data_IF_041860040807
#
_entry.id   IF_041860040807
#
_cell.length_a   1.000
_cell.length_b   1.000
_cell.length_c   1.000
_cell.angle_alpha   90.00
_cell.angle_beta   90.00
_cell.angle_gamma   90.00
#
_symmetry.space_group_name_H-M   'P 1'
#
loop_
_entity.id
_entity.type
_entity.pdbx_description
1 polymer ?
#
# COMPACT_ATOMS: atom_id res chain seq x y z
N UNK A 1 21.61 -13.55 -3.00
CA UNK A 1 20.72 -13.65 -3.99
C UNK A 1 20.25 -12.83 -4.28
N UNK A 2 19.52 -12.40 -5.02
CA UNK A 2 19.06 -10.88 -5.14
C UNK A 2 17.45 -11.62 -4.96
N UNK A 3 16.84 -11.13 -4.20
CA UNK A 3 15.75 -11.72 -4.32
C UNK A 3 14.45 -11.20 -5.09
N UNK A 4 13.70 -12.00 -5.83
CA UNK A 4 13.21 -11.54 -6.92
C UNK A 4 12.18 -10.86 -6.25
N UNK A 5 12.12 -9.49 -6.54
CA UNK A 5 11.08 -8.51 -6.62
C UNK A 5 10.05 -8.50 -7.34
N UNK A 6 8.92 -9.34 -7.02
CA UNK A 6 7.44 -9.46 -7.29
C UNK A 6 7.00 -8.19 -8.09
N UNK A 7 6.34 -8.60 -9.40
CA UNK A 7 6.17 -7.21 -10.02
C UNK A 7 5.01 -6.46 -9.72
N UNK A 8 4.71 -5.10 -9.01
CA UNK A 8 3.58 -4.54 -7.89
C UNK A 8 2.50 -5.08 -9.30
N UNK A 9 0.95 -5.40 -8.75
CA UNK A 9 0.11 -5.20 -9.73
C UNK A 9 -0.62 -3.82 -9.59
N UNK A 10 -0.79 -2.96 -10.56
CA UNK A 10 -1.48 -2.10 -10.65
C UNK A 10 -2.70 -2.18 -11.08
N UNK A 11 -3.98 -1.40 -9.57
CA UNK A 11 -5.31 -1.83 -9.91
C UNK A 11 -5.68 -0.58 -10.17
N UNK A 12 -5.95 0.20 -11.29
CA UNK A 12 -6.86 1.27 -11.62
C UNK A 12 -8.05 1.43 -11.45
N UNK A 13 -9.53 1.93 -11.16
CA UNK A 13 -10.41 1.94 -11.68
C UNK A 13 -11.20 3.63 -11.09
N UNK A 14 -11.41 4.00 -12.33
CA UNK A 14 -12.09 6.13 -12.10
C UNK A 14 -11.05 6.46 -11.70
N UNK A 15 -10.91 7.11 -10.52
CA UNK A 15 -10.36 7.76 -9.78
C UNK A 15 -9.35 7.40 -8.95
N UNK A 16 -9.64 5.92 -8.50
CA UNK A 16 -8.73 5.12 -7.58
C UNK A 16 -7.54 4.15 -8.20
N UNK A 17 -6.25 4.49 -7.48
CA UNK A 17 -4.63 3.89 -8.16
C UNK A 17 -4.78 3.17 -7.11
N UNK A 18 -4.37 2.02 -7.21
CA UNK A 18 -3.96 0.56 -6.12
C UNK A 18 -2.66 0.23 -6.74
N UNK A 19 -1.66 -0.13 -6.08
CA UNK A 19 -0.53 -0.41 -6.36
C UNK A 19 -0.10 -1.98 -5.06
N UNK A 20 -0.48 -3.10 -5.67
CA UNK A 20 -0.49 -4.04 -4.89
C UNK A 20 0.96 -4.91 -5.12
N UNK A 21 1.20 -5.18 -4.27
CA UNK A 21 3.04 -5.54 -3.73
C UNK A 21 3.32 -6.47 -2.89
N UNK A 22 4.08 -7.60 -2.96
CA UNK A 22 4.67 -8.30 -2.21
C UNK A 22 5.51 -7.55 -1.05
N UNK A 23 5.50 -8.26 0.46
CA UNK A 23 6.28 -7.49 1.63
C UNK A 23 7.80 -7.27 1.34
N UNK A 24 7.93 -6.09 1.39
CA UNK A 24 9.31 -5.75 1.31
C UNK A 24 10.43 -6.28 2.47
N UNK A 25 11.62 -6.23 2.11
CA UNK A 25 12.29 -6.55 3.76
C UNK A 25 13.38 -4.83 3.72
N UNK A 26 14.09 -5.12 4.76
CA UNK A 26 14.90 -3.92 5.02
C UNK A 26 16.02 -3.47 3.68
N UNK A 27 16.91 -4.59 3.78
CA UNK A 27 17.35 -4.79 2.39
C UNK A 27 16.81 -4.45 0.74
N UNK A 28 15.46 -4.44 0.58
CA UNK A 28 15.02 -4.44 -0.37
C UNK A 28 14.11 -2.75 -0.52
N UNK A 29 14.21 -2.63 0.67
CA UNK A 29 12.85 -1.50 1.06
C UNK A 29 13.21 0.06 -0.07
N UNK A 30 14.45 0.26 -0.52
CA UNK A 30 14.75 1.27 -0.85
C UNK A 30 14.14 1.37 -2.32
N UNK A 31 14.05 -0.13 -2.81
CA UNK A 31 13.48 -0.25 -4.16
C UNK A 31 11.59 -0.25 -4.43
N UNK A 32 11.31 -0.50 -3.60
CA UNK A 32 10.12 -0.30 -3.22
C UNK A 32 9.50 0.77 -3.27
N UNK A 33 10.15 1.79 -2.18
CA UNK A 33 9.95 3.56 -1.79
C UNK A 33 10.04 3.80 -3.46
N UNK A 34 11.10 3.49 -4.03
CA UNK A 34 11.63 4.30 -5.17
C UNK A 34 10.35 3.67 -6.44
N UNK A 35 9.70 3.04 -6.39
CA UNK A 35 8.36 2.13 -7.49
C UNK A 35 7.20 3.34 -6.54
N UNK A 36 6.79 3.43 -5.37
CA UNK A 36 6.54 3.78 -4.95
C UNK A 36 6.41 5.04 -5.60
N UNK A 37 7.35 5.97 -5.11
CA UNK A 37 7.01 7.66 -5.42
C UNK A 37 7.21 7.77 -7.12
N UNK A 38 7.53 6.59 -7.78
CA UNK A 38 7.15 6.79 -9.52
C UNK A 38 5.57 6.21 -10.05
N UNK A 39 5.27 5.77 -9.04
CA UNK A 39 3.35 5.40 -8.95
C UNK A 39 2.65 7.11 -7.98
N UNK A 40 3.03 7.51 -7.73
CA UNK A 40 2.78 8.49 -6.64
C UNK A 40 1.76 7.92 -5.26
N UNK A 41 2.50 7.14 -4.68
CA UNK A 41 1.85 6.36 -4.05
C UNK A 41 2.00 7.44 -3.10
N UNK A 42 0.69 7.50 -1.71
CA UNK A 42 0.88 8.38 -0.81
C UNK A 42 0.87 7.76 0.31
N UNK A 43 0.20 6.59 0.28
CA UNK A 43 -0.53 5.96 1.10
C UNK A 43 0.03 4.85 1.18
N UNK A 44 0.78 3.61 2.32
CA UNK A 44 0.87 2.48 2.31
C UNK A 44 0.01 1.46 3.54
N UNK A 45 -0.64 0.17 2.91
CA UNK A 45 -1.46 -0.60 3.59
C UNK A 45 -0.98 -1.74 4.00
N UNK A 46 -0.31 -2.01 4.86
CA UNK A 46 0.11 -3.51 5.47
C UNK A 46 -0.85 -4.08 6.26
N UNK A 47 -1.38 -5.22 5.20
CA UNK A 47 -2.15 -6.17 5.96
C UNK A 47 -1.94 -7.28 6.77
N UNK A 48 -0.91 -7.38 6.48
CA UNK A 48 0.08 -8.89 7.04
C UNK A 48 1.45 -8.54 7.96
N UNK A 49 1.99 -8.95 8.67
CA UNK A 49 3.40 -8.72 9.84
C UNK A 49 4.11 -7.91 9.42
N UNK A 50 4.32 -7.07 10.36
CA UNK A 50 5.50 -5.69 10.11
C UNK A 50 6.84 -6.49 10.09
N UNK A 51 7.45 -6.53 8.52
CA UNK A 51 8.78 -7.37 8.14
C UNK A 51 9.71 -6.07 7.33
N UNK A 52 9.51 -4.75 8.12
CA UNK A 52 9.96 -3.87 7.92
C UNK A 52 10.22 -2.44 8.69
N UNK A 53 10.61 -1.48 9.29
CA UNK A 53 10.51 -0.45 10.15
C UNK A 53 9.29 0.88 9.08
N UNK A 54 8.47 1.31 9.41
CA UNK A 54 7.73 2.21 8.95
C UNK A 54 8.47 3.58 9.15
N UNK A 55 9.50 3.73 9.46
CA UNK A 55 10.16 4.80 10.01
C UNK A 55 11.05 5.40 8.66
N UNK A 56 11.78 4.54 7.65
CA UNK A 56 12.07 4.64 6.34
C UNK A 56 11.39 4.48 5.63
N UNK A 57 9.58 4.38 5.82
CA UNK A 57 8.94 4.78 4.66
C UNK A 57 7.80 6.37 5.23
N UNK A 58 7.85 6.60 5.89
CA UNK A 58 7.78 7.82 6.83
C UNK A 58 8.88 8.78 5.84
N UNK A 59 9.76 8.78 6.44
CA UNK A 59 10.49 9.36 5.74
C UNK A 59 10.92 9.62 4.09
N UNK A 60 10.87 8.38 3.92
CA UNK A 60 10.05 8.83 2.62
C UNK A 60 8.99 9.68 1.71
N UNK A 61 8.46 9.96 2.92
CA UNK A 61 6.90 11.14 2.73
C UNK A 61 5.66 10.14 2.51
N UNK A 62 5.94 8.81 2.53
CA UNK A 62 4.82 7.75 2.22
C UNK A 62 4.02 7.24 4.05
N UNK A 63 2.87 7.33 4.23
CA UNK A 63 2.04 6.88 5.55
C UNK A 63 2.06 6.06 5.24
N UNK A 64 1.91 5.19 6.76
CA UNK A 64 2.22 3.83 6.81
C UNK A 64 0.80 3.16 7.97
N UNK A 65 -0.21 2.47 6.81
CA UNK A 65 -1.57 2.11 8.08
C UNK A 65 -1.27 0.62 8.06
N UNK A 66 -1.54 0.24 9.36
CA UNK A 66 -1.42 -1.33 9.55
C UNK A 66 -2.80 -1.82 10.06
N UNK A 67 -3.40 -2.73 9.08
CA UNK A 67 -4.46 -3.03 8.75
C UNK A 67 -4.36 -4.86 8.69
N UNK A 68 -3.94 -5.01 9.76
CA UNK A 68 -3.35 -6.66 9.92
C UNK A 68 -4.47 -7.19 10.43
N UNK A 69 -5.31 -8.33 9.77
CA UNK A 69 -6.47 -9.03 9.98
C UNK A 69 -5.56 -10.99 10.07
N UNK A 70 -6.35 -11.92 10.44
CA UNK A 70 -6.20 -13.25 9.97
C UNK A 70 -6.29 -13.59 8.67
N UNK A 71 -5.11 -15.13 8.58
CA UNK A 71 -5.51 -15.20 7.12
C UNK A 71 -6.50 -16.32 6.96
N UNK A 72 -7.34 -16.61 6.17
CA UNK A 72 -8.56 -17.22 6.01
C UNK A 72 -9.94 -16.73 6.53
N UNK A 73 -9.65 -15.56 7.58
CA UNK A 73 -10.83 -14.92 7.94
C UNK A 73 -11.27 -13.72 7.67
N UNK A 74 -12.72 -12.97 7.28
CA UNK A 74 -12.79 -11.58 6.74
C UNK A 74 -12.50 -10.74 7.89
N UNK A 75 -11.78 -9.52 7.43
CA UNK A 75 -11.54 -8.43 7.83
C UNK A 75 -12.50 -7.85 9.03
N UNK A 76 -12.16 -7.51 10.16
CA UNK A 76 -12.88 -6.80 11.36
C UNK A 76 -14.05 -6.13 10.21
N UNK A 77 -14.87 -5.40 10.56
CA UNK A 77 -16.19 -4.68 10.19
C UNK A 77 -15.17 -3.03 10.80
N UNK A 78 -14.10 -2.75 12.11
CA UNK A 78 -13.98 -1.95 12.24
C UNK A 78 -12.52 -1.54 10.92
N UNK A 79 -11.65 -2.54 10.46
CA UNK A 79 -10.73 -2.78 9.97
C UNK A 79 -11.03 -2.19 8.01
N UNK A 80 -12.54 -2.54 8.04
CA UNK A 80 -12.93 -2.29 6.76
C UNK A 80 -13.64 -1.10 6.47
N UNK A 81 -13.77 -0.37 7.83
CA UNK A 81 -14.48 1.06 7.72
C UNK A 81 -13.56 1.94 7.62
N UNK A 82 -12.07 1.36 8.54
CA UNK A 82 -10.86 2.45 8.47
C UNK A 82 -10.16 2.14 7.07
N UNK A 83 -10.31 1.35 6.12
CA UNK A 83 -9.96 1.00 4.68
C UNK A 83 -10.58 1.84 3.75
N UNK A 84 -11.94 2.12 4.03
CA UNK A 84 -12.81 2.91 3.40
C UNK A 84 -12.69 4.05 3.45
N UNK A 85 -12.79 4.59 4.94
CA UNK A 85 -12.22 6.15 4.87
C UNK A 85 -11.11 6.43 4.34
N UNK A 86 -9.89 5.34 4.70
CA UNK A 86 -8.93 5.58 4.27
C UNK A 86 -8.67 6.61 2.90
N UNK A 87 -9.49 5.14 1.93
CA UNK A 87 -9.50 4.92 0.83
C UNK A 87 -10.70 6.63 0.29
N UNK A 88 -11.52 6.89 0.56
CA UNK A 88 -12.28 7.81 0.17
C UNK A 88 -11.53 9.56 0.80
N UNK A 89 -10.78 9.49 1.98
CA UNK A 89 -9.67 10.53 1.89
C UNK A 89 -8.77 11.19 1.28
N UNK A 90 -8.08 9.69 0.85
CA UNK A 90 -6.91 9.69 0.07
C UNK A 90 -6.98 10.45 -1.81
N UNK A 91 -8.26 9.76 -1.87
CA UNK A 91 -8.90 9.47 -3.41
C UNK A 91 -10.24 10.94 -3.57
N UNK A 92 -10.23 11.52 -2.25
CA UNK A 92 -11.18 12.75 -2.38
C UNK A 92 -10.58 13.86 -3.38
N UNK A 93 -9.23 13.83 -2.97
CA UNK A 93 -8.50 14.83 -3.75
C UNK A 93 -8.44 14.93 -5.27
N UNK A 94 -7.80 13.21 -5.71
CA UNK A 94 -7.97 13.27 -7.10
C UNK A 94 -9.39 13.39 -7.90
N UNK A 95 -10.39 13.39 -6.84
CA UNK A 95 -11.83 13.85 -7.69
C UNK A 95 -12.23 14.71 -8.00
N UNK A 96 -11.15 15.89 -7.49
CA UNK A 96 -11.68 17.03 -7.31
C UNK A 96 -10.79 17.84 -8.37
N UNK A 97 -9.35 17.28 -8.56
CA UNK A 97 -8.69 17.96 -9.15
C UNK A 97 -7.42 16.65 -10.21
N UNK A 98 -7.76 16.69 -11.34
CA UNK A 98 -7.03 15.54 -12.44
C UNK A 98 -5.06 15.50 -12.61
N UNK A 99 -4.70 16.88 -11.91
CA UNK A 99 -3.39 17.05 -11.05
C UNK A 99 -3.17 16.05 -9.58
N UNK A 100 -3.97 15.67 -9.48
CA UNK A 100 -3.68 14.81 -8.00
C UNK A 100 -4.40 13.42 -8.78
N UNK A 101 -2.84 12.38 -9.02
CA UNK A 101 -2.70 10.95 -9.11
C UNK A 101 -2.00 10.19 -7.90
N UNK A 102 -2.58 10.45 -6.63
CA UNK A 102 -2.17 9.85 -5.47
C UNK A 102 -2.95 8.04 -5.92
N UNK A 103 -1.91 7.15 -5.81
CA UNK A 103 -2.24 5.84 -5.34
C UNK A 103 -2.08 5.53 -3.97
N UNK A 104 -2.99 4.07 -3.90
CA UNK A 104 -2.55 3.21 -2.48
C UNK A 104 -1.72 2.27 -2.45
N UNK A 105 -0.50 1.97 -1.79
CA UNK A 105 0.17 0.86 -1.64
C UNK A 105 -0.73 -0.38 -1.00
N UNK A 106 -1.20 -1.67 -1.02
CA UNK A 106 -1.36 -2.54 -0.56
C UNK A 106 -0.43 -3.65 -0.78
N UNK A 107 -0.03 -4.33 0.58
CA UNK A 107 0.94 -5.46 0.58
C UNK A 107 0.67 -6.63 1.52
N UNK A 108 0.63 -7.52 1.70
CA UNK A 108 0.64 -8.70 2.24
C UNK A 108 2.05 -9.56 2.26
N UNK A 109 2.08 -10.56 3.40
CA UNK A 109 3.61 -11.49 3.12
C UNK A 109 3.31 -12.31 2.08
N UNK A 110 2.39 -12.93 1.82
CA UNK A 110 1.96 -14.09 0.56
C UNK A 110 1.66 -13.67 -0.17
N UNK A 111 1.72 -12.35 -0.64
CA UNK A 111 0.82 -11.53 -2.20
C UNK A 111 -0.42 -11.43 -2.02
N UNK A 112 -1.16 -12.11 -3.07
CA UNK A 112 -2.82 -11.57 -3.04
C UNK A 112 -3.37 -12.53 -2.32
N UNK A 113 -3.02 -12.99 -1.08
CA UNK A 113 -3.67 -14.34 -0.59
C UNK A 113 -4.89 -13.15 0.36
N UNK A 114 -5.39 -11.77 0.48
CA UNK A 114 -6.27 -11.50 1.39
C UNK A 114 -6.40 -10.41 0.70
#
# INVERSE_FOLDING_TARGET
MIASTNKPTMVKWEHLSFVIMDAPNDSNLHIYLKELKRHNVTDLVRACEVTYSSESVEAAGIRVYELEFPDGESPDPKILDKWLDLVEECFKENRNDSKYNKSIAVHCVAGLGR
#
